data_IF_205881329443
#
_entry.id   IF_205881329443
#
_cell.length_a   1.000
_cell.length_b   1.000
_cell.length_c   1.000
_cell.angle_alpha   90.00
_cell.angle_beta   90.00
_cell.angle_gamma   90.00
#
_symmetry.space_group_name_H-M   'P 1'
#
loop_
_entity.id
_entity.type
_entity.pdbx_description
1 polymer ?
#
# COMPACT_ATOMS: atom_id res chain seq x y z
N UNK A 1 -60.45 -19.35 -5.20
CA UNK A 1 -59.83 -19.11 -3.59
C UNK A 1 -59.11 -19.66 -3.70
N UNK A 2 -57.85 -18.76 -4.02
CA UNK A 2 -55.92 -19.48 -4.15
C UNK A 2 -55.28 -18.74 -2.73
N UNK A 3 -55.14 -20.12 -2.60
CA UNK A 3 -54.08 -19.73 -1.11
C UNK A 3 -53.02 -19.37 -1.56
N UNK A 4 -52.45 -18.11 -1.74
CA UNK A 4 -51.00 -17.96 -2.12
C UNK A 4 -50.07 -18.08 -0.44
N UNK A 5 -49.61 -19.74 -0.13
CA UNK A 5 -48.50 -18.96 0.41
C UNK A 5 -47.48 -18.33 0.67
N UNK A 6 -47.98 -17.07 1.84
CA UNK A 6 -46.66 -16.17 2.40
C UNK A 6 -45.29 -17.15 2.92
N UNK A 7 -44.50 -16.92 1.39
CA UNK A 7 -43.21 -17.58 2.86
C UNK A 7 -42.15 -16.76 3.14
N UNK A 8 -42.69 -16.84 4.26
CA UNK A 8 -41.85 -15.65 5.52
C UNK A 8 -40.32 -15.84 4.90
N UNK A 9 -39.55 -14.84 4.48
CA UNK A 9 -38.52 -14.42 4.40
C UNK A 9 -38.03 -14.53 6.01
N UNK A 10 -36.84 -15.61 6.31
CA UNK A 10 -36.33 -15.55 7.33
C UNK A 10 -35.24 -14.39 7.73
N UNK A 11 -35.96 -13.51 8.48
CA UNK A 11 -35.54 -12.15 8.84
C UNK A 11 -33.60 -12.08 8.87
N UNK A 12 -32.84 -11.09 7.95
CA UNK A 12 -31.25 -11.06 7.88
C UNK A 12 -30.95 -10.48 9.36
N UNK A 13 -30.42 -11.39 10.27
CA UNK A 13 -30.16 -10.66 11.46
C UNK A 13 -29.02 -9.45 11.40
N UNK A 14 -28.73 -8.38 12.07
CA UNK A 14 -27.93 -7.58 11.93
C UNK A 14 -26.43 -8.07 12.24
N UNK A 15 -25.30 -8.58 11.42
CA UNK A 15 -24.24 -8.98 10.96
C UNK A 15 -23.42 -7.60 11.43
N UNK A 16 -23.54 -6.45 12.64
CA UNK A 16 -22.99 -5.54 12.31
C UNK A 16 -22.31 -5.13 13.81
N UNK A 17 -21.28 -5.95 13.86
CA UNK A 17 -20.48 -5.23 15.59
C UNK A 17 -19.00 -5.80 14.76
N UNK A 18 -18.29 -5.30 13.65
CA UNK A 18 -17.06 -5.50 13.41
C UNK A 18 -16.78 -4.05 13.97
N UNK A 19 -16.01 -3.77 15.22
CA UNK A 19 -15.52 -3.10 15.88
C UNK A 19 -14.31 -2.69 15.09
N UNK A 20 -14.35 -2.05 14.00
CA UNK A 20 -13.26 -1.47 12.96
C UNK A 20 -12.64 -0.33 13.72
N UNK A 21 -11.75 -0.85 14.63
CA UNK A 21 -10.57 0.00 15.23
C UNK A 21 -9.85 0.49 14.34
N UNK A 22 -10.18 1.36 13.05
CA UNK A 22 -9.70 1.93 11.98
C UNK A 22 -8.68 3.53 12.79
N UNK A 23 -7.81 3.39 13.52
CA UNK A 23 -6.77 4.24 13.84
C UNK A 23 -6.54 5.41 12.82
N UNK A 24 -7.13 5.93 12.30
CA UNK A 24 -6.75 7.09 10.94
C UNK A 24 -6.14 8.43 11.64
N UNK A 25 -5.13 7.81 11.48
CA UNK A 25 -4.10 9.02 11.39
C UNK A 25 -3.99 9.50 10.14
N UNK A 26 -5.06 10.88 10.35
CA UNK A 26 -5.23 11.44 8.47
C UNK A 26 -4.02 12.48 8.54
N UNK A 27 -3.20 12.18 7.60
CA UNK A 27 -2.32 13.25 7.19
C UNK A 27 -3.38 14.45 7.01
N UNK A 28 -2.57 15.71 7.81
CA UNK A 28 -3.22 17.07 7.69
C UNK A 28 -3.15 17.24 5.99
N UNK A 29 -4.87 17.60 5.64
CA UNK A 29 -5.58 18.10 4.48
C UNK A 29 -5.02 19.13 3.95
N UNK A 30 -3.60 19.52 2.90
CA UNK A 30 -3.62 20.35 2.16
C UNK A 30 -5.04 20.76 1.64
N UNK A 31 -5.19 22.07 1.64
CA UNK A 31 -6.19 22.84 1.02
C UNK A 31 -6.31 22.66 -0.05
N UNK A 32 -7.57 21.95 -0.96
CA UNK A 32 -7.24 21.74 -2.50
C UNK A 32 -7.15 23.71 -3.22
N UNK A 33 -6.55 23.49 -4.14
CA UNK A 33 -6.89 24.70 -4.29
C UNK A 33 -8.04 24.51 -5.47
N UNK A 34 -8.20 26.32 -5.73
CA UNK A 34 -9.86 26.61 -6.47
C UNK A 34 -9.86 25.75 -7.56
N UNK A 35 -10.70 25.16 -8.24
CA UNK A 35 -11.13 24.17 -8.99
C UNK A 35 -10.95 24.89 -10.50
N UNK A 36 -10.17 24.71 -11.31
CA UNK A 36 -10.28 25.69 -12.80
C UNK A 36 -11.79 25.65 -13.07
N UNK A 37 -12.42 26.65 -13.90
CA UNK A 37 -13.30 26.67 -15.02
C UNK A 37 -13.20 25.23 -15.78
N UNK A 38 -14.46 25.04 -16.25
CA UNK A 38 -14.92 23.83 -16.55
C UNK A 38 -14.58 24.54 -18.33
N UNK A 39 -13.96 23.48 -19.02
CA UNK A 39 -13.50 24.05 -20.64
C UNK A 39 -14.80 23.96 -21.45
N UNK A 40 -15.01 25.40 -22.29
CA UNK A 40 -16.33 25.14 -23.13
C UNK A 40 -16.27 24.12 -23.94
N UNK A 41 -17.42 23.32 -24.25
CA UNK A 41 -17.67 22.62 -25.00
C UNK A 41 -17.61 23.05 -26.52
N UNK A 42 -16.77 23.03 -27.34
CA UNK A 42 -16.64 23.93 -28.66
C UNK A 42 -17.10 22.47 -29.34
N UNK A 43 -17.86 22.75 -30.19
CA UNK A 43 -18.68 22.01 -31.33
C UNK A 43 -17.51 21.33 -31.95
N UNK A 44 -17.60 19.99 -32.34
CA UNK A 44 -16.13 19.14 -32.95
C UNK A 44 -16.34 20.22 -34.26
N UNK A 45 -15.38 20.50 -34.97
CA UNK A 45 -15.19 20.93 -36.36
C UNK A 45 -14.64 19.81 -37.04
N UNK A 46 -14.73 19.68 -38.12
CA UNK A 46 -14.14 18.41 -38.92
C UNK A 46 -12.39 18.44 -38.62
N UNK A 47 -12.22 16.67 -38.46
CA UNK A 47 -10.97 16.19 -38.60
C UNK A 47 -10.14 16.66 -39.89
N UNK A 48 -8.65 17.33 -39.12
CA UNK A 48 -8.15 17.89 -40.34
C UNK A 48 -7.13 16.68 -40.63
N UNK A 49 -6.93 16.58 -42.39
CA UNK A 49 -6.29 15.38 -42.83
C UNK A 49 -4.83 15.30 -42.24
N UNK A 50 -4.74 14.06 -42.13
CA UNK A 50 -3.69 13.43 -41.67
C UNK A 50 -2.30 14.17 -41.66
N UNK A 51 -1.14 14.45 -40.72
CA UNK A 51 -0.09 15.47 -40.97
C UNK A 51 0.61 14.59 -41.98
N UNK A 52 1.46 14.93 -42.55
CA UNK A 52 2.87 14.46 -43.72
C UNK A 52 3.74 13.84 -42.62
N UNK A 53 4.66 13.25 -42.95
CA UNK A 53 5.58 12.54 -42.30
C UNK A 53 6.86 14.02 -42.05
N UNK A 54 7.46 13.44 -40.79
CA UNK A 54 8.68 14.10 -40.28
C UNK A 54 9.62 14.46 -41.33
N UNK A 55 9.99 15.47 -41.87
CA UNK A 55 11.14 15.78 -42.33
C UNK A 55 11.90 15.54 -41.47
N UNK A 56 13.55 14.96 -41.49
CA UNK A 56 14.55 14.53 -40.40
C UNK A 56 15.25 16.31 -40.11
N UNK A 57 14.67 16.59 -39.08
CA UNK A 57 15.71 17.94 -38.73
C UNK A 57 17.17 17.31 -38.22
N UNK A 58 17.85 17.73 -38.62
CA UNK A 58 19.43 17.98 -38.13
C UNK A 58 20.13 18.21 -36.75
N UNK A 59 20.14 16.90 -35.73
CA UNK A 59 20.44 17.70 -34.60
C UNK A 59 21.23 18.82 -33.81
N UNK A 60 20.34 20.04 -33.34
CA UNK A 60 21.32 20.88 -32.66
C UNK A 60 22.14 20.45 -31.67
N UNK A 61 22.83 21.38 -31.71
CA UNK A 61 24.16 21.09 -30.46
C UNK A 61 23.81 21.46 -29.16
N UNK A 62 23.74 20.30 -28.17
CA UNK A 62 23.09 20.37 -26.88
C UNK A 62 23.76 21.64 -26.05
N UNK A 63 23.00 22.74 -25.31
CA UNK A 63 23.60 23.51 -24.23
C UNK A 63 24.30 23.13 -23.42
N UNK A 64 25.18 23.70 -22.76
CA UNK A 64 26.12 23.19 -21.48
C UNK A 64 25.27 23.15 -20.19
N UNK A 65 25.54 22.16 -19.58
CA UNK A 65 25.17 22.02 -18.01
C UNK A 65 25.17 23.24 -17.67
N UNK A 66 23.81 23.62 -16.71
CA UNK A 66 23.64 24.71 -15.65
C UNK A 66 24.68 24.59 -14.81
N UNK A 67 25.17 25.55 -14.06
CA UNK A 67 25.88 25.26 -13.12
C UNK A 67 25.53 24.79 -11.50
N UNK A 68 26.15 24.21 -10.57
CA UNK A 68 25.82 23.58 -9.49
C UNK A 68 25.15 24.60 -8.56
N UNK A 69 23.22 24.14 -7.90
CA UNK A 69 23.38 25.34 -7.01
C UNK A 69 24.06 24.94 -5.58
N UNK A 70 24.43 26.85 -5.31
CA UNK A 70 25.39 27.04 -4.00
C UNK A 70 24.16 26.84 -3.15
N UNK A 71 24.45 26.27 -2.39
CA UNK A 71 23.86 25.80 -1.32
C UNK A 71 23.82 27.06 0.17
N UNK A 72 22.91 27.89 -0.41
CA UNK A 72 22.57 28.90 1.00
C UNK A 72 22.02 28.42 1.72
N UNK A 73 22.58 28.15 3.33
CA UNK A 73 21.47 27.64 4.55
C UNK A 73 20.85 28.14 5.29
N UNK A 74 19.29 27.08 5.31
CA UNK A 74 18.41 28.00 5.70
C UNK A 74 18.70 26.82 7.11
N UNK A 75 18.45 27.93 8.10
CA UNK A 75 18.16 27.35 9.68
C UNK A 75 16.83 27.20 9.90
N UNK A 76 16.22 25.68 9.11
CA UNK A 76 14.86 25.52 9.86
C UNK A 76 15.32 25.11 11.83
N UNK A 77 14.73 26.18 12.18
CA UNK A 77 14.58 26.02 13.59
C UNK A 77 13.38 24.53 13.38
N UNK A 78 13.72 22.77 13.36
CA UNK A 78 12.94 22.16 13.69
C UNK A 78 12.53 21.95 15.04
N UNK A 79 11.20 21.56 15.36
CA UNK A 79 10.40 21.62 16.45
C UNK A 79 10.98 20.40 17.21
N UNK A 80 12.05 20.06 17.85
CA UNK A 80 11.52 18.33 18.56
C UNK A 80 10.26 17.91 19.35
N UNK A 81 10.14 16.52 18.26
CA UNK A 81 9.18 15.91 18.25
C UNK A 81 9.00 15.23 20.19
N UNK A 82 8.06 15.48 20.95
CA UNK A 82 8.18 14.95 22.77
C UNK A 82 9.00 13.23 22.34
N UNK A 83 9.75 12.78 23.45
CA UNK A 83 9.83 11.54 23.25
C UNK A 83 8.88 10.74 23.77
N UNK A 84 8.24 10.10 22.88
CA UNK A 84 7.51 8.65 23.47
C UNK A 84 8.34 7.99 24.56
N UNK A 85 7.21 7.82 25.71
CA UNK A 85 7.81 7.32 27.12
C UNK A 85 8.37 5.71 26.93
N UNK A 86 9.55 5.48 26.54
CA UNK A 86 10.34 4.37 26.76
C UNK A 86 10.23 3.29 27.70
N UNK A 87 9.50 1.85 27.20
CA UNK A 87 9.22 0.93 28.13
C UNK A 87 10.72 0.64 28.98
N UNK A 88 10.19 0.64 29.97
CA UNK A 88 11.31 0.13 31.21
C UNK A 88 12.29 -1.02 30.86
N UNK A 89 13.67 -0.76 29.76
CA UNK A 89 14.49 -2.45 29.79
C UNK A 89 15.10 -3.10 31.32
N UNK A 90 14.70 -3.94 31.65
CA UNK A 90 15.39 -4.20 32.27
C UNK A 90 16.79 -4.46 32.94
N UNK A 91 16.70 -3.52 34.15
CA UNK A 91 18.12 -3.24 34.67
C UNK A 91 19.07 -4.50 34.61
N UNK A 92 20.22 -4.53 34.15
CA UNK A 92 21.03 -5.81 34.23
C UNK A 92 21.82 -5.37 35.66
N UNK A 93 22.10 -6.07 36.55
CA UNK A 93 22.65 -5.90 37.77
C UNK A 93 24.00 -5.91 37.66
N UNK A 94 24.57 -4.71 38.03
CA UNK A 94 25.93 -4.54 38.57
C UNK A 94 26.04 -5.92 39.36
N UNK A 95 26.59 -6.77 38.82
CA UNK A 95 27.98 -8.25 39.34
C UNK A 95 29.04 -7.55 39.20
N UNK A 96 29.67 -6.96 40.37
CA UNK A 96 30.69 -6.97 40.83
C UNK A 96 31.91 -7.63 40.64
N UNK A 97 32.63 -7.37 39.62
CA UNK A 97 33.98 -8.28 39.57
C UNK A 97 35.02 -6.99 40.06
N UNK A 98 35.62 -7.79 41.25
CA UNK A 98 36.52 -7.78 42.20
C UNK A 98 37.74 -8.66 42.57
N UNK A 99 38.85 -8.74 41.81
CA UNK A 99 39.41 -9.98 41.61
C UNK A 99 41.17 -9.16 40.61
N UNK A 100 41.69 -8.84 40.91
CA UNK A 100 43.10 -8.43 40.23
C UNK A 100 43.69 -10.22 40.15
N UNK A 101 43.46 -11.06 38.86
CA UNK A 101 44.82 -11.96 38.41
C UNK A 101 45.89 -11.60 37.77
N UNK A 102 46.85 -11.70 37.93
CA UNK A 102 48.29 -11.14 37.31
C UNK A 102 48.01 -11.44 35.71
N UNK A 103 48.40 -11.11 34.99
CA UNK A 103 48.69 -10.77 33.41
C UNK A 103 49.08 -12.22 33.22
N UNK A 104 48.26 -13.35 32.27
CA UNK A 104 48.85 -14.14 31.20
C UNK A 104 48.66 -13.28 29.64
N UNK A 105 49.57 -13.46 28.99
CA UNK A 105 49.85 -12.68 27.90
C UNK A 105 48.43 -13.24 27.09
N UNK A 106 47.34 -13.03 26.40
CA UNK A 106 46.40 -13.90 25.90
C UNK A 106 46.98 -14.27 24.36
N UNK A 107 47.02 -15.53 23.93
CA UNK A 107 47.71 -15.93 22.86
C UNK A 107 46.81 -15.55 21.81
N UNK A 108 48.08 -15.31 20.72
CA UNK A 108 47.42 -14.39 19.56
C UNK A 108 46.42 -15.22 18.65
N UNK A 109 45.91 -15.93 18.99
CA UNK A 109 44.86 -16.77 18.12
C UNK A 109 43.46 -17.01 18.72
N UNK A 110 43.76 -16.19 19.68
CA UNK A 110 41.95 -16.18 20.46
C UNK A 110 40.94 -15.68 19.32
N UNK A 111 39.65 -16.72 18.82
CA UNK A 111 38.85 -16.17 17.94
C UNK A 111 37.79 -15.05 18.85
N UNK A 112 37.82 -13.99 18.15
CA UNK A 112 36.80 -12.90 18.11
C UNK A 112 35.33 -13.32 18.26
N UNK A 113 35.25 -13.90 19.22
CA UNK A 113 33.91 -14.09 19.67
C UNK A 113 33.79 -13.32 21.43
N UNK A 114 34.03 -11.98 21.45
CA UNK A 114 33.86 -10.85 22.52
C UNK A 114 32.77 -10.76 22.47
N UNK A 115 31.73 -11.20 23.43
CA UNK A 115 30.71 -10.67 23.28
C UNK A 115 30.38 -9.74 23.82
N UNK A 116 30.93 -8.49 23.89
CA UNK A 116 30.58 -7.22 24.36
C UNK A 116 30.70 -6.83 22.54
N UNK A 117 31.19 -6.84 21.30
CA UNK A 117 30.55 -6.51 19.62
C UNK A 117 29.10 -6.61 19.75
N UNK A 118 29.10 -5.13 19.84
CA UNK A 118 27.73 -4.56 19.44
C UNK A 118 27.35 -5.49 18.07
N UNK A 119 26.18 -6.38 18.43
CA UNK A 119 25.76 -7.07 17.21
C UNK A 119 24.66 -5.94 15.97
N UNK A 120 25.95 -5.78 15.12
CA UNK A 120 25.40 -4.59 14.22
C UNK A 120 23.67 -5.94 13.73
N UNK A 121 22.82 -4.31 13.63
CA UNK A 121 22.07 -4.95 13.06
C UNK A 121 21.86 -6.06 11.46
N UNK A 122 21.16 -6.83 11.13
CA UNK A 122 21.07 -7.52 9.97
C UNK A 122 20.62 -6.73 8.77
N UNK A 123 19.83 -6.14 9.19
CA UNK A 123 18.97 -4.99 8.07
C UNK A 123 19.71 -3.51 8.35
N UNK A 124 20.11 -2.86 7.63
CA UNK A 124 19.96 -1.03 7.52
C UNK A 124 19.79 -0.81 6.44
N UNK A 125 18.34 -0.02 7.07
CA UNK A 125 17.99 1.52 5.42
C UNK A 125 19.19 1.74 4.97
N UNK A 126 18.76 2.37 3.64
CA UNK A 126 19.92 2.70 2.80
C UNK A 126 19.60 4.12 2.29
N UNK A 127 20.03 4.84 2.40
CA UNK A 127 19.52 6.17 1.76
C UNK A 127 20.31 6.61 0.51
N UNK A 128 20.33 7.52 -0.69
CA UNK A 128 20.65 7.22 -1.18
C UNK A 128 21.81 8.03 -1.34
N UNK A 129 23.21 8.10 -1.45
CA UNK A 129 24.31 8.58 -0.98
C UNK A 129 25.13 8.38 0.13
N UNK A 130 24.37 7.17 1.58
CA UNK A 130 25.66 6.37 2.08
C UNK A 130 26.26 6.06 1.43
N UNK A 131 27.47 5.55 1.99
CA UNK A 131 28.81 4.78 2.22
C UNK A 131 28.30 2.95 2.43
N UNK A 132 28.62 2.18 1.46
CA UNK A 132 28.22 1.06 1.30
C UNK A 132 29.29 0.59 2.91
N UNK A 133 28.46 -0.08 3.92
CA UNK A 133 29.56 -1.07 4.61
C UNK A 133 30.13 -2.16 3.91
N UNK A 134 31.13 -2.29 4.26
CA UNK A 134 32.20 -3.84 3.88
C UNK A 134 31.01 -4.77 4.36
N UNK A 135 31.21 -5.82 3.61
CA UNK A 135 29.97 -7.20 4.01
C UNK A 135 28.59 -7.07 4.31
N UNK A 136 28.19 -5.67 3.75
CA UNK A 136 26.48 -5.67 3.34
C UNK A 136 26.32 -5.64 2.01
N UNK A 137 24.93 -5.86 1.46
CA UNK A 137 24.88 -6.48 0.33
C UNK A 137 23.68 -5.38 -0.10
N UNK A 138 23.52 -4.73 -0.96
CA UNK A 138 22.19 -4.14 -1.40
C UNK A 138 21.43 -4.48 -1.66
N UNK A 139 20.28 -4.60 -1.26
CA UNK A 139 19.01 -5.61 -1.87
C UNK A 139 17.61 -4.50 -2.03
N UNK A 140 16.82 -4.61 -2.92
CA UNK A 140 15.97 -4.70 -3.18
C UNK A 140 14.93 -5.38 -2.92
N UNK A 141 13.58 -4.26 -2.40
CA UNK A 141 12.49 -5.40 -1.68
C UNK A 141 11.10 -4.59 -1.94
N UNK A 142 10.02 -4.99 -2.17
CA UNK A 142 8.74 -3.99 -2.22
C UNK A 142 8.51 -4.21 -0.91
N UNK A 143 7.53 -2.39 -0.66
CA UNK A 143 7.43 -2.12 0.41
C UNK A 143 6.18 -2.85 0.75
N UNK A 144 6.58 -3.62 1.95
CA UNK A 144 5.68 -4.64 2.43
C UNK A 144 4.24 -4.19 3.38
N UNK A 145 4.32 -3.12 3.74
CA UNK A 145 3.51 -2.19 4.48
C UNK A 145 2.69 -1.68 4.35
N UNK A 146 2.80 -1.05 2.67
CA UNK A 146 2.20 -0.41 1.69
C UNK A 146 1.28 -1.45 0.85
N UNK A 147 1.89 -2.45 0.62
CA UNK A 147 1.17 -3.46 -0.09
C UNK A 147 0.04 -4.53 0.88
N UNK A 148 0.53 -4.66 1.95
CA UNK A 148 -0.53 -5.46 2.86
C UNK A 148 -1.62 -3.89 3.32
N UNK A 149 -1.15 -2.84 3.04
CA UNK A 149 -2.35 -1.56 3.59
C UNK A 149 -3.04 -1.61 2.19
N UNK A 150 -2.61 -1.49 1.04
CA UNK A 150 -3.69 -1.99 0.12
C UNK A 150 -4.30 -2.87 -0.76
N UNK A 151 -3.74 -4.11 -0.60
CA UNK A 151 -4.44 -5.35 -0.36
C UNK A 151 -5.51 -5.18 0.69
N UNK A 152 -5.15 -4.85 2.28
CA UNK A 152 -6.65 -4.91 2.81
C UNK A 152 -7.56 -4.23 2.62
N UNK A 153 -7.22 -2.87 2.12
CA UNK A 153 -7.83 -1.19 1.52
C UNK A 153 -8.57 -1.52 0.28
N UNK A 154 -8.56 -2.61 -0.72
CA UNK A 154 -8.95 -2.89 -1.78
C UNK A 154 -9.92 -3.97 -1.40
N UNK A 155 -9.67 -5.59 -0.87
CA UNK A 155 -10.14 -6.49 -0.70
C UNK A 155 -11.46 -6.26 0.38
N UNK A 156 -11.57 -5.91 0.98
CA UNK A 156 -12.39 -5.73 2.12
C UNK A 156 -13.67 -4.74 1.45
N UNK A 157 -13.54 -3.96 0.78
CA UNK A 157 -14.58 -2.86 -0.15
C UNK A 157 -14.79 -3.44 -0.96
N UNK A 158 -14.11 -4.58 -1.98
CA UNK A 158 -14.16 -5.40 -3.05
C UNK A 158 -14.82 -6.02 -2.85
N UNK A 159 -14.86 -7.05 -1.68
CA UNK A 159 -14.91 -8.60 -1.28
C UNK A 159 -16.85 -8.19 -0.76
N UNK A 160 -17.28 -7.21 0.09
CA UNK A 160 -18.65 -6.45 0.30
C UNK A 160 -19.28 -6.17 -0.85
N UNK A 161 -18.56 -4.95 -1.63
CA UNK A 161 -19.36 -5.19 -2.80
C UNK A 161 -19.75 -6.00 -4.30
N UNK A 162 -18.63 -7.76 -4.04
CA UNK A 162 -18.88 -8.57 -4.64
C UNK A 162 -20.21 -9.61 -3.97
N UNK A 163 -19.87 -9.77 -2.78
CA UNK A 163 -21.04 -10.28 -2.02
C UNK A 163 -22.16 -10.05 -2.65
N UNK A 164 -22.26 -8.38 -2.07
CA UNK A 164 -23.93 -7.69 -2.69
C UNK A 164 -24.05 -8.59 -3.97
N UNK A 165 -23.43 -7.56 -5.26
CA UNK A 165 -23.49 -7.97 -6.38
C UNK A 165 -23.61 -9.00 -6.56
N UNK A 166 -23.06 -10.57 -5.93
CA UNK A 166 -23.47 -11.90 -6.42
C UNK A 166 -24.92 -12.25 -5.99
N UNK A 167 -25.42 -11.87 -4.45
CA UNK A 167 -26.48 -12.31 -4.31
C UNK A 167 -27.22 -12.10 -5.03
N UNK A 168 -27.49 -10.75 -5.79
CA UNK A 168 -28.66 -10.32 -6.31
C UNK A 168 -28.56 -10.73 -7.50
N UNK A 169 -26.86 -10.96 -8.39
CA UNK A 169 -26.72 -11.29 -9.77
C UNK A 169 -27.39 -12.74 -9.88
N UNK A 170 -27.47 -13.93 -9.24
CA UNK A 170 -27.75 -15.25 -8.99
C UNK A 170 -29.37 -15.29 -8.70
N UNK A 171 -30.06 -14.02 -8.50
CA UNK A 171 -31.26 -13.68 -8.16
C UNK A 171 -32.38 -13.71 -9.62
N UNK A 172 -33.26 -14.15 -9.62
CA UNK A 172 -34.07 -14.61 -11.04
C UNK A 172 -34.82 -13.38 -11.53
N UNK A 173 -34.78 -12.00 -10.85
CA UNK A 173 -35.10 -10.88 -10.97
C UNK A 173 -34.33 -9.93 -12.26
N UNK A 174 -33.96 -10.20 -13.15
CA UNK A 174 -33.85 -9.74 -14.62
C UNK A 174 -33.17 -8.16 -14.01
N UNK A 175 -34.17 -7.57 -13.48
CA UNK A 175 -33.91 -5.79 -13.22
C UNK A 175 -32.62 -5.97 -12.09
N UNK A 176 -32.70 -6.43 -10.83
CA UNK A 176 -31.68 -6.18 -10.44
C UNK A 176 -30.42 -7.02 -10.33
N UNK A 177 -30.37 -8.19 -11.41
CA UNK A 177 -29.43 -8.65 -12.01
C UNK A 177 -28.30 -7.87 -12.77
N UNK A 178 -29.24 -6.88 -13.77
CA UNK A 178 -28.64 -5.59 -14.29
C UNK A 178 -28.07 -4.67 -13.68
N UNK A 179 -28.40 -4.43 -12.54
CA UNK A 179 -28.30 -3.11 -11.66
C UNK A 179 -26.94 -3.30 -10.65
N UNK A 180 -26.96 -4.88 -10.34
CA UNK A 180 -25.78 -5.13 -9.57
C UNK A 180 -24.76 -5.85 -10.01
N UNK A 181 -24.77 -6.79 -11.03
CA UNK A 181 -23.85 -7.43 -11.84
C UNK A 181 -22.83 -6.49 -11.83
N UNK A 182 -22.48 -5.39 -12.68
CA UNK A 182 -21.75 -4.57 -12.36
C UNK A 182 -20.47 -4.86 -11.06
N UNK A 183 -21.20 -4.90 -10.20
CA UNK A 183 -20.21 -5.03 -8.99
C UNK A 183 -19.43 -5.90 -8.38
N UNK A 184 -19.56 -6.82 -9.46
CA UNK A 184 -18.19 -8.42 -9.65
C UNK A 184 -17.63 -7.56 -10.51
N UNK A 185 -17.40 -6.25 -10.96
CA UNK A 185 -15.61 -5.88 -11.82
C UNK A 185 -15.55 -5.05 -10.37
N UNK A 186 -14.27 -5.43 -10.26
CA UNK A 186 -13.43 -4.10 -9.00
C UNK A 186 -13.27 -3.01 -9.59
N UNK A 187 -13.11 -1.68 -8.83
CA UNK A 187 -12.72 -0.57 -9.46
C UNK A 187 -14.04 0.03 -9.94
N UNK A 188 -14.38 -0.47 -11.12
CA UNK A 188 -15.04 -0.04 -12.25
C UNK A 188 -16.42 -0.48 -11.67
N UNK A 189 -16.90 -1.33 -11.19
CA UNK A 189 -17.97 -1.85 -10.94
C UNK A 189 -19.19 -0.86 -10.38
N UNK A 190 -18.50 -0.29 -9.11
CA UNK A 190 -19.74 0.93 -8.21
C UNK A 190 -20.19 1.95 -9.20
N UNK A 191 -19.07 2.17 -10.32
CA UNK A 191 -19.60 3.27 -11.34
C UNK A 191 -20.26 3.39 -12.15
N UNK A 192 -19.92 2.40 -13.23
CA UNK A 192 -21.14 1.45 -14.23
C UNK A 192 -21.93 1.18 -13.46
N UNK A 193 -22.71 0.83 -12.03
CA UNK A 193 -23.92 0.89 -11.27
C UNK A 193 -24.49 2.11 -10.64
N UNK A 194 -23.78 3.38 -10.80
CA UNK A 194 -24.22 4.30 -10.29
C UNK A 194 -24.38 4.99 -12.01
N UNK A 195 -23.86 4.82 -12.73
CA UNK A 195 -24.12 5.14 -14.19
C UNK A 195 -25.58 4.44 -14.43
N UNK A 196 -25.77 2.81 -14.21
CA UNK A 196 -27.35 2.88 -15.18
C UNK A 196 -28.16 3.21 -14.03
N UNK A 197 -28.11 3.24 -12.65
CA UNK A 197 -28.98 4.07 -12.36
C UNK A 197 -29.47 5.40 -12.73
N UNK A 198 -28.68 6.12 -12.75
CA UNK A 198 -29.01 7.45 -13.41
C UNK A 198 -29.57 7.46 -14.56
N UNK A 199 -29.23 6.28 -15.42
CA UNK A 199 -29.58 5.99 -17.05
C UNK A 199 -31.11 6.55 -16.61
N UNK A 200 -31.29 5.43 -15.57
CA UNK A 200 -33.13 4.94 -15.34
C UNK A 200 -33.98 5.76 -14.82
N UNK A 201 -33.08 6.60 -14.03
CA UNK A 201 -33.78 8.10 -13.37
C UNK A 201 -34.10 9.02 -14.27
N UNK A 202 -33.55 9.43 -15.30
CA UNK A 202 -33.42 10.24 -16.41
C UNK A 202 -34.97 9.44 -17.25
N UNK A 203 -34.76 8.21 -17.51
CA UNK A 203 -36.19 7.98 -18.33
C UNK A 203 -37.53 7.71 -17.79
N UNK A 204 -36.95 7.15 -16.41
CA UNK A 204 -38.40 7.37 -15.51
C UNK A 204 -38.11 8.05 -14.42
N UNK A 205 -38.77 9.81 -14.72
CA UNK A 205 -38.25 10.81 -13.16
C UNK A 205 -39.32 10.83 -11.90
N UNK A 206 -38.84 9.66 -11.13
CA UNK A 206 -39.24 9.73 -9.69
C UNK A 206 -38.80 10.71 -8.67
N UNK A 207 -39.52 11.01 -7.75
CA UNK A 207 -39.24 11.53 -6.49
C UNK A 207 -38.13 10.79 -6.08
N UNK A 208 -36.72 11.45 -6.23
CA UNK A 208 -35.72 11.19 -5.63
C UNK A 208 -35.85 10.64 -4.10
N UNK A 209 -35.58 9.08 -3.62
CA UNK A 209 -35.31 9.32 -2.35
C UNK A 209 -34.43 9.49 -1.75
N UNK A 210 -34.47 9.45 -0.70
CA UNK A 210 -33.35 9.65 0.25
C UNK A 210 -32.28 8.46 0.09
N UNK A 211 -33.12 6.98 -0.09
CA UNK A 211 -31.94 5.67 -0.35
C UNK A 211 -31.37 6.26 -1.64
N UNK A 212 -31.74 6.49 -2.36
CA UNK A 212 -30.94 6.99 -3.76
C UNK A 212 -29.97 7.65 -3.82
N UNK A 213 -29.84 8.58 -3.17
CA UNK A 213 -28.86 9.61 -2.39
C UNK A 213 -27.73 8.61 -1.47
N UNK A 214 -28.27 7.59 -0.85
CA UNK A 214 -27.30 7.11 0.17
C UNK A 214 -26.15 5.85 -0.56
N UNK A 215 -27.08 5.16 -1.66
CA UNK A 215 -26.85 4.32 -2.24
C UNK A 215 -25.82 4.73 -2.78
N UNK A 216 -26.22 5.98 -3.73
CA UNK A 216 -25.17 6.49 -4.75
C UNK A 216 -23.70 7.20 -3.68
N UNK A 217 -23.61 7.57 -2.89
CA UNK A 217 -22.96 7.77 -1.62
C UNK A 217 -21.85 7.11 -0.91
N UNK A 218 -22.76 5.89 -1.41
CA UNK A 218 -21.96 4.59 -0.72
C UNK A 218 -21.26 3.75 -2.20
N UNK A 219 -21.60 4.07 -2.98
CA UNK A 219 -20.97 3.52 -4.38
C UNK A 219 -20.26 4.12 -4.73
N UNK A 220 -20.19 5.52 -4.92
CA UNK A 220 -18.80 6.78 -5.11
C UNK A 220 -17.47 6.46 -3.82
N UNK A 221 -18.21 6.00 -2.48
CA UNK A 221 -16.85 6.00 -1.48
C UNK A 221 -16.35 4.56 -1.48
N UNK A 222 -17.10 3.51 -2.03
CA UNK A 222 -16.27 2.17 -2.02
C UNK A 222 -15.36 1.94 -3.63
N UNK A 223 -16.32 3.09 -5.04
CA UNK A 223 -15.16 2.69 -6.20
C UNK A 223 -14.02 3.23 -5.68
N UNK A 224 -14.02 4.78 -5.00
CA UNK A 224 -12.70 6.01 -4.26
C UNK A 224 -12.16 5.09 -3.68
N UNK A 225 -12.42 4.00 -2.18
CA UNK A 225 -11.70 3.23 -1.42
C UNK A 225 -10.39 2.23 -2.44
N UNK A 226 -11.73 1.40 -3.66
CA UNK A 226 -11.05 0.42 -4.15
C UNK A 226 -9.74 0.78 -4.89
N UNK A 227 -10.26 1.74 -5.89
CA UNK A 227 -8.80 2.60 -6.52
C UNK A 227 -7.99 3.29 -5.58
N UNK A 228 -7.78 3.67 -4.31
CA UNK A 228 -6.94 3.92 -3.91
C UNK A 228 -6.28 2.64 -3.23
N UNK A 229 -6.61 1.73 -2.87
CA UNK A 229 -6.23 0.45 -2.73
C UNK A 229 -5.43 -0.18 -3.59
N UNK A 230 -6.04 0.40 -4.86
CA UNK A 230 -5.09 -0.47 -5.90
C UNK A 230 -3.84 0.27 -6.52
N UNK A 231 -4.19 1.70 -5.92
CA UNK A 231 -2.84 2.66 -6.08
C UNK A 231 -1.99 2.53 -5.00
N UNK A 232 -2.50 2.20 -3.63
CA UNK A 232 -1.56 1.54 -2.81
C UNK A 232 -0.64 0.42 -3.12
N UNK A 233 -1.34 -0.80 -3.55
CA UNK A 233 -0.71 -1.85 -4.38
C UNK A 233 0.40 -1.60 -5.06
N UNK A 234 -0.14 -0.48 -6.42
CA UNK A 234 0.45 -0.73 -7.35
C UNK A 234 1.70 0.30 -7.13
N UNK A 235 1.64 1.37 -6.09
CA UNK A 235 3.24 2.17 -5.42
C UNK A 235 3.93 1.24 -4.32
N UNK A 236 3.70 0.21 -3.88
CA UNK A 236 4.18 -0.37 -3.65
C UNK A 236 5.06 -1.70 -3.95
N UNK A 237 4.65 -1.90 -5.98
CA UNK A 237 5.79 -2.51 -6.16
C UNK A 237 6.52 -1.60 -7.01
N UNK A 238 5.95 -0.48 -6.75
CA UNK A 238 6.66 0.42 -8.25
C UNK A 238 7.67 1.25 -7.42
N UNK A 239 7.51 1.70 -6.14
CA UNK A 239 8.59 2.26 -5.28
C UNK A 239 9.20 0.67 -4.41
N UNK A 240 10.24 0.05 -4.53
CA UNK A 240 11.21 -0.40 -3.95
C UNK A 240 11.82 0.06 -2.77
N UNK A 241 11.43 -0.49 -1.89
CA UNK A 241 12.55 -0.13 -0.51
C UNK A 241 14.11 -0.80 -0.58
N UNK A 242 15.11 0.18 -0.82
CA UNK A 242 16.52 -0.35 -0.79
C UNK A 242 17.30 -0.24 0.43
N UNK A 243 17.64 -1.89 1.23
CA UNK A 243 18.24 -1.97 2.35
C UNK A 243 19.78 -2.83 1.96
N UNK A 244 20.40 -2.51 3.10
CA UNK A 244 21.60 -3.10 3.08
C UNK A 244 21.22 -4.56 4.08
N UNK A 245 21.55 -5.69 3.56
CA UNK A 245 21.51 -7.06 4.17
C UNK A 245 23.29 -7.64 4.38
N UNK A 246 23.32 -7.66 5.46
CA UNK A 246 24.55 -8.47 5.71
C UNK A 246 24.78 -9.38 4.98
N UNK A 247 26.13 -9.72 4.14
CA UNK A 247 26.09 -10.81 3.50
C UNK A 247 26.39 -11.80 4.39
N UNK A 248 25.42 -12.89 4.45
CA UNK A 248 25.40 -14.19 5.09
C UNK A 248 26.44 -14.63 4.36
N UNK A 249 27.49 -14.83 4.18
CA UNK A 249 28.27 -15.44 4.25
C UNK A 249 29.57 -16.06 5.13
N UNK A 250 29.27 -16.02 5.87
CA UNK A 250 30.48 -16.77 7.05
C UNK A 250 29.74 -18.55 6.17
N UNK A 251 30.71 -18.61 5.68
CA UNK A 251 30.95 -20.39 5.43
C UNK A 251 30.51 -21.69 6.39
N UNK A 252 29.79 -22.27 6.44
CA UNK A 252 29.13 -23.02 7.50
C UNK A 252 27.32 -22.59 8.17
N UNK A 253 26.75 -21.61 7.45
CA UNK A 253 25.23 -21.49 7.50
C UNK A 253 24.37 -22.38 7.31
N UNK A 254 23.91 -23.58 8.37
CA UNK A 254 22.87 -24.61 8.00
C UNK A 254 21.76 -24.31 7.22
N UNK A 255 21.42 -24.81 6.19
CA UNK A 255 20.47 -24.40 5.58
C UNK A 255 19.22 -25.23 5.71
N UNK A 256 18.23 -24.62 6.59
CA UNK A 256 16.88 -25.68 6.89
C UNK A 256 15.84 -25.52 5.78
N UNK A 257 16.36 -26.96 5.38
CA UNK A 257 14.80 -26.99 4.19
C UNK A 257 13.63 -27.87 5.07
N UNK A 258 12.08 -27.27 4.75
CA UNK A 258 11.40 -27.68 5.92
C UNK A 258 10.51 -28.07 4.59
N UNK A 259 10.22 -29.09 4.20
CA UNK A 259 9.39 -29.61 3.39
C UNK A 259 7.82 -29.95 3.96
N UNK A 260 6.36 -30.37 3.92
CA UNK A 260 5.52 -30.82 4.58
C UNK A 260 5.40 -32.25 5.46
N UNK A 261 6.13 -32.88 5.20
CA UNK A 261 6.88 -34.27 5.87
C UNK A 261 7.93 -34.40 6.50
N UNK A 262 9.04 -33.23 6.25
CA UNK A 262 10.60 -33.22 6.00
C UNK A 262 11.15 -32.19 6.78
N UNK A 263 12.04 -32.16 7.56
CA UNK A 263 13.18 -31.11 7.50
C UNK A 263 14.75 -31.76 7.38
N UNK A 264 15.41 -31.36 6.71
CA UNK A 264 16.99 -31.15 5.91
C UNK A 264 17.20 -30.11 6.26
N UNK A 265 18.81 -30.24 6.99
CA UNK A 265 19.81 -29.70 7.43
C UNK A 265 20.80 -30.01 6.03
N UNK A 266 21.23 -28.41 5.27
CA UNK A 266 22.74 -28.89 4.87
C UNK A 266 23.55 -27.77 5.37
N UNK A 267 24.27 -28.22 5.00
CA UNK A 267 26.00 -27.79 5.73
C UNK A 267 26.98 -27.70 4.70
N UNK A 268 27.21 -26.22 4.09
CA UNK A 268 27.78 -26.32 3.23
C UNK A 268 29.52 -26.23 3.39
N UNK A 269 30.44 -26.57 3.57
CA UNK A 269 31.51 -26.72 3.93
C UNK A 269 32.54 -26.51 2.69
#
# INVERSE_FOLDING_TARGET
MDNRKRTSIPGLAPLAALSLSLATTLPASAQPAPAAPPPSSTAAAPLPPPPAPPSTTSAAPLPPPPPAPTTEGAESTEEQPKPKKRKKQPRLSNETWDSPSPQQPPPMWAPMDDPSLPVLPRRIEYEEGDILLPGYQLKVQPTRSLLIGGIVTFAVPYGLSALVGGAYAFDDNERDSELFGPLLVPVFGPFISLGIENSRAQEFPNARSTDDDLYAFFMLLNGFTQLTGAAMIAAGILVPEKYLERAQALPGKPELLVGGSSAAVRFHF
#
